data_IF_390332059888
#
_entry.id   IF_390332059888
#
_cell.length_a   1.000
_cell.length_b   1.000
_cell.length_c   1.000
_cell.angle_alpha   90.00
_cell.angle_beta   90.00
_cell.angle_gamma   90.00
#
_symmetry.space_group_name_H-M   'P 1'
#
loop_
_entity.id
_entity.type
_entity.pdbx_description
1 polymer ?
#
# COMPACT_ATOMS: atom_id res chain seq x y z
N UNK A 1 -12.46 -1.77 9.54
CA UNK A 1 -12.69 -2.82 8.85
C UNK A 1 -12.98 -1.37 7.43
N UNK A 2 -11.98 -1.74 6.25
CA UNK A 2 -12.41 -0.96 4.96
C UNK A 2 -13.69 -1.43 4.83
N UNK A 3 -14.82 -0.71 4.84
CA UNK A 3 -15.82 -0.86 4.04
C UNK A 3 -16.04 -1.07 2.23
N UNK A 4 -16.32 -2.38 1.94
CA UNK A 4 -16.45 -2.37 0.49
C UNK A 4 -17.73 -1.77 -0.26
N UNK A 5 -17.51 -1.12 -1.30
CA UNK A 5 -18.49 -0.48 -2.50
C UNK A 5 -19.80 -1.68 -2.60
N UNK A 6 -20.80 -1.36 -2.90
CA UNK A 6 -21.74 -2.72 -3.02
C UNK A 6 -21.08 -3.14 -4.66
N UNK A 7 -21.32 -4.10 -4.88
CA UNK A 7 -21.19 -4.82 -6.25
C UNK A 7 -21.54 -4.25 -7.06
N UNK A 8 -23.17 -3.73 -7.00
CA UNK A 8 -24.11 -3.04 -8.11
C UNK A 8 -23.34 -1.59 -8.48
N UNK A 9 -22.89 -1.09 -7.37
CA UNK A 9 -22.78 0.29 -7.91
C UNK A 9 -21.30 0.12 -8.12
N UNK A 10 -20.00 -0.66 -8.13
CA UNK A 10 -18.85 -0.77 -8.74
C UNK A 10 -19.41 -1.41 -10.41
N UNK A 11 -19.73 -2.18 -10.70
CA UNK A 11 -20.63 -2.18 -12.02
C UNK A 11 -20.64 -1.11 -12.87
N UNK A 12 -21.89 -0.12 -12.49
CA UNK A 12 -22.30 0.71 -12.56
C UNK A 12 -21.25 1.71 -12.99
N UNK A 13 -20.65 2.22 -12.29
CA UNK A 13 -18.83 2.66 -12.12
C UNK A 13 -18.60 2.85 -13.30
N UNK A 14 -18.61 0.96 -13.61
CA UNK A 14 -17.38 0.29 -14.48
C UNK A 14 -18.42 1.29 -15.68
N UNK A 15 -19.40 0.30 -15.79
CA UNK A 15 -20.46 0.88 -17.10
C UNK A 15 -20.45 2.13 -17.72
N UNK A 16 -19.96 3.03 -16.75
CA UNK A 16 -20.17 4.59 -16.87
C UNK A 16 -18.85 4.95 -17.80
N UNK A 17 -17.62 4.40 -17.10
CA UNK A 17 -16.50 5.07 -17.51
C UNK A 17 -16.18 3.79 -18.63
N UNK A 18 -17.19 2.93 -19.28
CA UNK A 18 -16.26 1.91 -20.71
C UNK A 18 -17.71 2.77 -21.87
N UNK A 19 -18.83 3.90 -21.23
CA UNK A 19 -19.63 4.39 -21.64
C UNK A 19 -18.57 5.88 -22.44
N UNK A 20 -17.94 6.65 -21.53
CA UNK A 20 -17.31 7.47 -21.67
C UNK A 20 -16.46 7.30 -22.75
N UNK A 21 -15.57 6.16 -22.25
CA UNK A 21 -14.44 6.14 -23.30
C UNK A 21 -14.38 5.60 -24.52
N UNK A 22 -16.26 4.91 -25.00
CA UNK A 22 -16.26 4.62 -25.78
C UNK A 22 -16.81 5.63 -26.72
N UNK A 23 -17.45 6.94 -26.19
CA UNK A 23 -17.32 8.00 -27.23
C UNK A 23 -16.65 8.65 -27.29
N UNK A 24 -15.65 8.92 -26.34
CA UNK A 24 -14.22 9.44 -26.67
C UNK A 24 -13.63 8.68 -27.60
N UNK A 25 -13.27 8.01 -27.62
CA UNK A 25 -12.87 6.57 -29.22
C UNK A 25 -13.61 6.35 -30.50
N UNK A 26 -14.80 7.09 -30.25
CA UNK A 26 -15.78 6.99 -31.60
C UNK A 26 -16.19 5.30 -31.80
N UNK A 27 -16.75 4.77 -30.76
CA UNK A 27 -17.10 3.87 -30.82
C UNK A 27 -18.59 4.00 -31.30
N UNK A 28 -19.15 4.52 -30.19
CA UNK A 28 -20.46 5.16 -30.08
C UNK A 28 -20.90 6.72 -30.45
N UNK A 29 -21.62 6.88 -31.44
CA UNK A 29 -21.70 8.44 -32.50
C UNK A 29 -22.60 9.27 -31.46
N UNK A 30 -23.33 8.91 -30.17
CA UNK A 30 -23.17 9.53 -29.36
C UNK A 30 -23.91 9.13 -27.88
N UNK A 31 -23.52 9.77 -26.85
CA UNK A 31 -23.93 9.75 -25.27
C UNK A 31 -25.37 8.70 -24.87
N UNK A 32 -26.07 9.48 -26.04
CA UNK A 32 -27.24 8.17 -26.06
C UNK A 32 -27.34 7.05 -26.33
N UNK A 33 -26.66 6.78 -27.78
CA UNK A 33 -26.34 5.47 -28.21
C UNK A 33 -25.53 4.31 -27.44
N UNK A 34 -24.32 5.37 -26.53
CA UNK A 34 -23.63 4.89 -25.85
C UNK A 34 -24.39 4.12 -24.53
N UNK A 35 -25.67 5.07 -23.98
CA UNK A 35 -26.23 4.74 -23.00
C UNK A 35 -27.14 3.72 -22.88
N UNK A 36 -27.77 3.20 -24.42
CA UNK A 36 -28.78 2.84 -24.50
C UNK A 36 -28.40 0.98 -24.45
N UNK A 37 -26.90 1.20 -25.47
CA UNK A 37 -26.49 0.29 -25.36
C UNK A 37 -25.42 -0.51 -24.13
N UNK A 38 -25.60 0.14 -23.23
CA UNK A 38 -25.21 -0.65 -21.62
C UNK A 38 -25.90 0.03 -20.92
N UNK A 39 -27.22 0.30 -20.83
CA UNK A 39 -28.40 -0.09 -20.12
C UNK A 39 -28.43 1.23 -19.14
N UNK A 40 -28.06 2.27 -19.56
CA UNK A 40 -27.20 3.36 -18.57
C UNK A 40 -28.34 4.73 -18.80
N UNK A 41 -28.84 5.44 -17.72
CA UNK A 41 -30.03 6.44 -18.10
C UNK A 41 -28.39 7.30 -18.70
N UNK A 42 -29.46 8.14 -19.47
CA UNK A 42 -28.34 8.96 -21.02
C UNK A 42 -27.90 9.90 -20.51
N UNK A 43 -28.97 10.48 -19.55
CA UNK A 43 -28.62 11.94 -19.34
C UNK A 43 -27.00 11.85 -18.05
N UNK A 44 -27.09 10.61 -17.28
CA UNK A 44 -25.79 10.23 -16.43
C UNK A 44 -24.66 10.39 -17.28
N UNK A 45 -24.73 9.84 -18.72
CA UNK A 45 -23.61 9.61 -19.50
C UNK A 45 -23.19 11.08 -20.41
N UNK A 46 -24.16 11.89 -20.90
CA UNK A 46 -24.14 12.97 -21.10
C UNK A 46 -23.58 13.87 -19.76
N UNK A 47 -23.81 14.10 -18.71
CA UNK A 47 -23.22 15.05 -18.00
C UNK A 47 -22.13 14.42 -17.19
N UNK A 48 -21.72 13.38 -17.79
CA UNK A 48 -20.05 12.52 -17.82
C UNK A 48 -19.20 13.31 -18.72
N UNK A 49 -19.50 12.95 -19.41
CA UNK A 49 -18.74 13.70 -21.23
C UNK A 49 -18.93 14.87 -20.51
N UNK A 50 -19.42 15.91 -20.55
CA UNK A 50 -19.43 17.17 -20.67
C UNK A 50 -18.93 18.06 -18.76
N UNK A 51 -18.08 16.78 -18.47
CA UNK A 51 -17.44 17.25 -17.29
C UNK A 51 -18.30 17.60 -15.85
N UNK A 52 -19.42 18.13 -16.30
CA UNK A 52 -20.31 18.42 -15.11
C UNK A 52 -20.18 17.75 -13.88
N UNK A 53 -20.67 16.33 -14.11
CA UNK A 53 -20.18 15.71 -12.84
C UNK A 53 -18.95 14.54 -13.15
N UNK A 54 -17.90 14.76 -12.40
CA UNK A 54 -17.02 13.46 -12.56
C UNK A 54 -17.37 12.75 -11.68
N UNK A 55 -16.33 11.19 -12.02
CA UNK A 55 -16.74 10.16 -10.78
C UNK A 55 -16.94 10.59 -9.10
N UNK A 56 -17.54 9.98 -8.53
CA UNK A 56 -17.05 10.63 -6.73
C UNK A 56 -16.47 10.71 -6.35
N UNK A 57 -14.77 9.56 -6.83
CA UNK A 57 -13.15 9.62 -6.62
C UNK A 57 -12.68 10.74 -7.13
N UNK A 58 -12.81 11.44 -7.84
CA UNK A 58 -12.57 12.75 -8.65
C UNK A 58 -12.73 14.07 -7.78
N UNK A 59 -14.28 14.24 -7.56
CA UNK A 59 -15.12 15.07 -6.97
C UNK A 59 -14.65 15.19 -5.53
N UNK A 60 -14.23 14.22 -4.81
CA UNK A 60 -13.41 14.27 -3.43
C UNK A 60 -12.23 14.73 -3.27
N UNK A 61 -11.56 15.06 -4.45
CA UNK A 61 -10.28 15.03 -4.42
C UNK A 61 -9.73 16.47 -3.68
N UNK A 62 -10.82 17.81 -4.26
CA UNK A 62 -10.78 18.56 -3.87
C UNK A 62 -10.91 18.67 -2.37
N UNK A 63 -11.13 17.92 -1.61
CA UNK A 63 -11.78 17.68 0.05
C UNK A 63 -10.58 17.17 0.46
N UNK A 64 -9.45 16.30 0.13
CA UNK A 64 -8.65 15.85 0.57
C UNK A 64 -7.83 16.45 1.21
N UNK A 65 -7.09 15.93 2.42
CA UNK A 65 -6.10 16.72 3.30
C UNK A 65 -4.76 16.12 2.77
N UNK A 66 -4.49 15.07 1.96
CA UNK A 66 -3.10 15.10 0.84
C UNK A 66 -3.25 15.16 -0.35
N UNK A 67 -2.29 15.76 -1.14
CA UNK A 67 -2.27 15.95 -2.36
C UNK A 67 -1.69 14.98 -3.15
N UNK A 68 -2.30 14.53 -4.34
CA UNK A 68 -1.73 13.55 -5.29
C UNK A 68 0.01 13.02 -4.86
N UNK A 69 0.66 14.17 -4.82
CA UNK A 69 1.90 13.88 -4.69
C UNK A 69 2.28 13.07 -3.37
N UNK A 70 2.01 13.47 -2.38
CA UNK A 70 2.11 13.01 -1.09
C UNK A 70 1.46 11.78 -1.17
N UNK A 71 0.15 11.66 -1.26
CA UNK A 71 -0.29 10.25 -2.07
C UNK A 71 0.50 9.34 -2.47
N UNK A 72 1.32 9.70 -3.87
CA UNK A 72 1.98 8.93 -4.06
C UNK A 72 3.11 8.62 -3.52
N UNK A 73 3.95 9.26 -2.73
CA UNK A 73 5.18 8.97 -1.92
C UNK A 73 4.52 7.98 -1.08
N UNK A 74 3.54 7.98 -0.18
CA UNK A 74 3.06 7.20 0.67
C UNK A 74 2.56 6.20 -0.48
N UNK A 75 2.34 5.19 -1.47
CA UNK A 75 1.86 4.68 -2.45
C UNK A 75 3.77 3.43 -2.23
N UNK A 76 4.30 4.71 -3.01
CA UNK A 76 5.72 4.41 -3.09
C UNK A 76 6.34 3.83 -1.76
N UNK A 77 6.26 4.21 -0.67
CA UNK A 77 6.80 3.36 0.54
C UNK A 77 6.06 2.44 1.10
N UNK A 78 4.53 2.24 1.04
CA UNK A 78 4.12 1.16 0.85
C UNK A 78 4.79 -0.36 0.38
N UNK A 79 4.44 -0.02 -0.96
CA UNK A 79 5.20 -1.07 -1.83
C UNK A 79 6.23 -1.67 -1.14
N UNK A 80 7.82 -0.11 -1.14
CA UNK A 80 9.02 -0.79 -0.72
C UNK A 80 9.16 -1.34 0.44
N UNK A 81 7.87 -1.25 1.42
CA UNK A 81 7.94 -1.50 3.00
C UNK A 81 7.39 -3.39 2.51
N UNK A 82 6.21 -3.07 1.82
CA UNK A 82 5.86 -4.43 1.69
C UNK A 82 6.80 -5.51 0.96
N UNK A 83 7.77 -5.36 -0.35
CA UNK A 83 9.01 -5.75 -0.64
C UNK A 83 9.89 -6.23 0.39
N UNK A 84 10.81 -5.74 1.25
CA UNK A 84 11.09 -5.87 2.38
C UNK A 84 10.49 -6.52 3.74
N UNK A 85 9.37 -6.83 3.86
CA UNK A 85 8.58 -8.24 4.51
C UNK A 85 8.06 -7.14 6.02
N UNK A 86 8.40 -5.68 5.67
CA UNK A 86 7.77 -4.80 7.11
C UNK A 86 6.14 -3.84 6.35
N UNK A 87 5.27 -4.90 6.05
CA UNK A 87 4.48 -4.47 5.47
C UNK A 87 3.74 -3.34 6.94
N UNK A 88 3.40 -2.20 6.73
CA UNK A 88 2.84 -1.23 7.75
C UNK A 88 1.37 -1.75 8.26
N UNK A 89 0.85 -1.36 9.70
CA UNK A 89 -0.39 -1.32 10.06
C UNK A 89 -0.94 -0.12 9.84
N UNK A 90 -2.33 -0.25 10.17
CA UNK A 90 -3.36 0.95 9.82
C UNK A 90 -2.54 1.70 10.59
N UNK A 91 -2.00 1.83 12.23
CA UNK A 91 -1.70 2.86 12.61
C UNK A 91 -0.02 3.69 12.25
N UNK A 92 0.11 2.63 11.56
CA UNK A 92 1.93 3.13 11.37
C UNK A 92 1.56 4.05 9.84
N UNK A 93 0.74 3.23 9.05
CA UNK A 93 0.35 4.31 8.10
C UNK A 93 -0.51 6.05 8.46
N UNK A 94 -0.86 5.69 9.49
CA UNK A 94 -1.47 6.88 9.78
C UNK A 94 -0.57 8.08 10.53
N UNK A 95 0.47 7.61 11.03
CA UNK A 95 1.26 8.56 11.69
C UNK A 95 2.38 9.29 10.28
N UNK A 96 2.52 8.53 9.71
CA UNK A 96 3.57 8.42 8.13
C UNK A 96 2.53 9.31 7.91
N UNK A 97 1.59 9.40 7.61
CA UNK A 97 0.76 9.80 6.48
C UNK A 97 0.26 11.57 7.28
N UNK A 98 0.70 11.90 8.71
CA UNK A 98 0.66 12.86 9.49
C UNK A 98 1.46 14.03 9.23
N UNK A 99 2.76 13.17 9.72
CA UNK A 99 4.28 13.30 8.60
C UNK A 99 4.04 13.47 7.75
N UNK A 100 3.58 13.39 6.57
CA UNK A 100 3.91 13.51 4.61
C UNK A 100 3.03 14.67 5.25
N UNK A 101 1.79 14.79 5.75
CA UNK A 101 0.96 15.85 5.81
C UNK A 101 1.72 17.18 6.27
N UNK A 102 2.23 17.07 7.51
CA UNK A 102 2.73 18.23 7.91
C UNK A 102 3.95 18.51 7.42
N UNK A 103 4.61 17.89 6.62
CA UNK A 103 6.14 18.31 5.56
C UNK A 103 6.92 18.13 6.72
N UNK A 104 7.22 17.60 7.85
CA UNK A 104 8.04 17.25 8.58
C UNK A 104 8.63 16.02 8.38
N UNK A 105 8.34 15.42 7.25
CA UNK A 105 9.29 14.17 6.40
C UNK A 105 10.73 14.50 6.23
N UNK A 106 10.94 14.62 6.58
CA UNK A 106 12.68 15.20 5.82
C UNK A 106 13.43 13.85 4.76
N UNK A 107 12.66 12.46 4.78
CA UNK A 107 12.82 11.31 4.06
C UNK A 107 12.40 11.57 2.76
N UNK A 108 11.27 12.30 2.33
CA UNK A 108 10.58 12.82 1.38
C UNK A 108 10.65 13.74 0.58
N UNK A 109 11.67 14.80 0.54
CA UNK A 109 12.15 15.81 -0.40
C UNK A 109 13.53 15.37 -1.49
N UNK A 110 12.90 15.43 -2.80
CA UNK A 110 14.02 15.61 -3.60
C UNK A 110 14.92 16.73 -3.42
N UNK A 111 16.77 16.26 -2.86
CA UNK A 111 17.21 17.28 -2.82
C UNK A 111 17.00 18.15 -4.08
N UNK A 112 16.73 19.22 -3.90
CA UNK A 112 17.42 20.10 -4.84
C UNK A 112 18.90 20.51 -5.21
N UNK A 113 19.74 20.84 -5.95
CA UNK A 113 20.78 20.83 -6.18
C UNK A 113 21.13 22.34 -5.65
N UNK A 114 21.72 22.45 -4.55
CA UNK A 114 22.12 23.80 -4.18
C UNK A 114 22.94 24.23 -4.90
N UNK A 115 22.52 25.34 -5.52
CA UNK A 115 23.63 26.13 -6.69
C UNK A 115 24.09 27.75 -5.53
N UNK A 116 24.85 27.89 -5.64
CA UNK A 116 26.32 28.57 -4.42
C UNK A 116 25.74 29.96 -5.23
N UNK A 117 25.21 31.02 -4.44
CA UNK A 117 25.97 32.31 -4.55
C UNK A 117 24.70 33.08 -5.75
N UNK A 118 23.47 34.17 -5.00
CA UNK A 118 23.62 35.49 -5.53
C UNK A 118 23.18 36.32 -4.25
N UNK A 119 23.75 36.69 -3.16
CA UNK A 119 22.52 37.46 -2.15
C UNK A 119 23.24 38.98 -2.55
N UNK A 120 22.53 40.23 -3.59
CA UNK A 120 22.31 41.13 -3.45
C UNK A 120 21.31 41.77 -4.16
N UNK A 121 20.67 42.56 -3.50
CA UNK A 121 19.36 43.10 -4.09
C UNK A 121 18.18 42.93 -4.46
N UNK A 122 17.19 42.51 -3.58
CA UNK A 122 16.07 42.52 -3.68
C UNK A 122 15.44 42.34 -2.33
N UNK A 123 15.57 43.15 -1.43
CA UNK A 123 15.04 43.94 -0.52
C UNK A 123 14.06 45.01 -1.08
N UNK A 124 12.69 44.71 -1.46
CA UNK A 124 11.52 45.35 -0.51
C UNK A 124 10.58 45.41 -2.36
N UNK A 125 9.62 44.56 -2.58
CA UNK A 125 8.38 44.89 -3.17
C UNK A 125 7.60 43.16 -3.35
N UNK A 126 7.56 43.08 -2.07
CA UNK A 126 5.83 41.66 -2.20
C UNK A 126 6.04 41.15 -0.35
N UNK A 127 5.68 41.77 0.53
CA UNK A 127 4.91 40.86 1.33
C UNK A 127 3.39 40.84 0.70
N UNK A 128 3.38 39.44 0.30
CA UNK A 128 2.15 39.19 0.40
C UNK A 128 1.60 38.51 1.64
N UNK A 129 0.30 38.99 2.04
CA UNK A 129 -0.02 37.64 3.23
C UNK A 129 0.39 36.36 2.25
N UNK A 130 0.90 35.67 3.19
CA UNK A 130 0.88 34.23 2.97
C UNK A 130 -0.43 34.23 4.02
N UNK A 131 -1.64 33.43 3.36
CA UNK A 131 -2.36 32.18 3.86
C UNK A 131 -1.50 31.35 4.58
N UNK A 132 -1.36 31.20 4.88
CA UNK A 132 -0.72 30.09 5.57
C UNK A 132 -2.23 29.96 6.36
N UNK A 133 -2.91 29.16 5.67
CA UNK A 133 -3.83 28.10 6.37
C UNK A 133 -3.19 27.29 7.43
N UNK A 134 -3.91 27.86 8.66
CA UNK A 134 -3.73 27.18 10.13
C UNK A 134 -4.43 25.85 9.86
N UNK A 135 -3.85 25.55 9.35
CA UNK A 135 -4.26 23.30 9.41
C UNK A 135 -4.41 22.93 10.87
N UNK A 136 -5.78 22.77 11.34
CA UNK A 136 -5.72 22.46 12.83
C UNK A 136 -5.12 21.27 12.80
N UNK A 137 -4.14 21.37 14.02
CA UNK A 137 -3.10 20.56 14.28
C UNK A 137 -3.97 18.97 15.00
N UNK A 138 -5.36 18.69 14.66
CA UNK A 138 -5.85 17.41 14.41
C UNK A 138 -5.24 16.35 13.89
N UNK A 139 -5.26 15.33 14.18
CA UNK A 139 -4.44 14.09 13.54
C UNK A 139 -5.47 13.66 12.62
N UNK A 140 -4.87 12.55 11.44
CA UNK A 140 -6.21 12.30 10.87
C UNK A 140 -6.62 11.06 11.02
N UNK A 141 -8.52 11.30 10.93
CA UNK A 141 -9.37 10.56 11.45
C UNK A 141 -9.37 9.49 11.33
N UNK A 142 -9.69 8.48 12.28
CA UNK A 142 -9.97 6.86 12.23
C UNK A 142 -10.11 6.31 10.42
N UNK A 143 -11.00 7.41 10.26
CA UNK A 143 -11.69 6.68 8.79
C UNK A 143 -11.27 7.40 7.67
N UNK A 144 -10.07 7.82 7.66
CA UNK A 144 -8.83 8.78 6.74
C UNK A 144 -8.31 6.87 6.49
N UNK A 145 -7.53 6.26 6.92
CA UNK A 145 -6.47 4.96 6.30
C UNK A 145 -7.66 4.39 5.31
N UNK A 146 -9.11 3.57 6.14
CA UNK A 146 -10.02 2.99 5.38
C UNK A 146 -10.30 3.70 4.18
N UNK A 147 -10.45 5.14 4.19
CA UNK A 147 -11.04 5.81 2.88
C UNK A 147 -9.56 5.84 2.12
N UNK A 148 -8.70 5.88 2.17
CA UNK A 148 -7.17 5.42 1.28
C UNK A 148 -7.02 4.91 0.58
N UNK A 149 -6.77 3.54 1.52
CA UNK A 149 -7.24 2.15 0.95
C UNK A 149 -7.68 1.65 -0.26
N UNK A 150 -9.58 2.00 0.10
CA UNK A 150 -10.41 2.04 -0.76
C UNK A 150 -10.64 2.98 -2.14
N UNK A 151 -9.54 3.89 -1.61
CA UNK A 151 -9.39 4.68 -3.38
C UNK A 151 -8.19 3.97 -3.98
N UNK A 152 -7.70 3.27 -3.23
CA UNK A 152 -5.88 2.58 -4.06
C UNK A 152 -6.67 0.89 -4.11
N UNK A 153 -7.08 0.36 -5.38
CA UNK A 153 -7.13 -0.96 -5.71
C UNK A 153 -5.92 -1.78 -5.39
N UNK A 154 -5.08 -1.35 -5.86
CA UNK A 154 -3.70 -1.92 -5.36
C UNK A 154 -3.41 -2.19 -3.97
N UNK A 155 -3.98 -1.62 -3.18
CA UNK A 155 -3.73 -2.03 -1.73
C UNK A 155 -4.91 -2.83 -1.61
N UNK A 156 -4.45 -4.11 -0.48
CA UNK A 156 -5.29 -4.99 0.39
C UNK A 156 -4.60 -5.04 1.69
N UNK A 157 -5.68 -4.90 2.49
CA UNK A 157 -5.61 -5.19 4.08
C UNK A 157 -5.83 -6.85 3.88
N UNK A 158 -4.65 -7.39 4.84
CA UNK A 158 -4.59 -8.56 5.34
C UNK A 158 -4.15 -8.86 6.36
N UNK A 159 -4.57 -10.28 7.26
CA UNK A 159 -3.91 -10.70 8.05
C UNK A 159 -2.84 -10.92 8.50
N UNK A 160 -1.48 -10.80 8.56
CA UNK A 160 -0.05 -10.93 8.40
C UNK A 160 0.25 -11.80 9.75
N UNK A 161 0.76 -12.55 9.45
CA UNK A 161 1.69 -13.59 10.54
C UNK A 161 3.02 -12.92 10.67
N UNK A 162 3.43 -12.65 12.47
CA UNK A 162 4.62 -11.73 12.34
C UNK A 162 5.61 -12.93 12.30
N UNK A 163 6.93 -12.44 12.04
CA UNK A 163 8.38 -13.55 11.55
C UNK A 163 9.13 -12.82 12.59
N UNK A 164 9.95 -13.03 12.85
CA UNK A 164 11.30 -12.75 13.64
C UNK A 164 11.74 -11.94 12.13
N UNK A 165 12.53 -11.05 12.69
CA UNK A 165 13.24 -10.78 11.10
C UNK A 165 14.61 -10.97 11.04
N UNK A 166 14.90 -11.58 11.76
CA UNK A 166 16.47 -12.51 11.65
C UNK A 166 16.38 -13.82 10.94
N UNK A 167 15.14 -14.22 11.26
CA UNK A 167 14.14 -15.85 10.23
C UNK A 167 14.55 -14.98 8.75
N UNK A 168 13.99 -14.29 8.56
CA UNK A 168 13.71 -13.44 7.28
C UNK A 168 14.75 -12.85 6.46
N UNK A 169 15.81 -12.41 7.49
CA UNK A 169 17.25 -12.09 6.44
C UNK A 169 18.10 -13.57 6.49
N UNK A 170 18.03 -14.26 7.75
CA UNK A 170 18.66 -15.48 7.66
C UNK A 170 18.43 -16.56 6.53
N UNK A 171 17.38 -16.98 6.13
CA UNK A 171 17.35 -17.20 5.00
C UNK A 171 17.29 -17.23 3.81
N UNK A 172 18.74 -17.48 3.45
CA UNK A 172 19.01 -16.98 2.12
C UNK A 172 19.27 -18.00 0.95
N UNK A 173 19.03 -17.94 -0.25
CA UNK A 173 18.96 -18.96 -1.61
C UNK A 173 20.43 -19.76 -1.60
N UNK A 174 21.44 -18.83 -1.30
CA UNK A 174 22.83 -19.32 -1.58
C UNK A 174 23.36 -20.37 0.27
N UNK A 175 22.31 -19.69 1.44
CA UNK A 175 22.57 -20.78 2.46
C UNK A 175 21.78 -21.64 2.60
N UNK A 176 20.73 -21.59 2.09
CA UNK A 176 19.80 -23.22 2.05
C UNK A 176 20.50 -24.23 0.92
N UNK A 177 20.68 -23.50 -0.21
CA UNK A 177 21.45 -24.25 -1.46
C UNK A 177 22.79 -25.19 -0.62
N UNK A 178 23.87 -24.00 -0.12
CA UNK A 178 24.72 -24.87 1.02
C UNK A 178 24.43 -25.63 1.60
N UNK A 179 23.47 -25.45 2.47
CA UNK A 179 22.81 -26.41 3.30
C UNK A 179 22.04 -28.19 2.78
N UNK A 180 21.46 -27.55 1.66
CA UNK A 180 20.89 -28.51 1.37
C UNK A 180 21.64 -29.75 0.01
N UNK A 181 22.67 -29.06 -0.56
CA UNK A 181 24.04 -29.48 -1.29
C UNK A 181 24.49 -30.18 0.02
N UNK A 182 25.60 -29.94 1.07
CA UNK A 182 25.88 -30.44 2.45
C UNK A 182 25.13 -32.02 2.97
N UNK A 183 23.95 -31.16 3.18
CA UNK A 183 22.76 -32.52 3.32
C UNK A 183 22.83 -33.61 2.36
N UNK A 184 22.66 -33.82 0.83
CA UNK A 184 22.43 -34.78 0.30
C UNK A 184 24.19 -35.27 -0.06
N UNK A 185 25.20 -34.54 0.35
CA UNK A 185 26.77 -35.10 0.43
C UNK A 185 26.23 -36.40 1.61
N UNK A 186 26.07 -35.62 2.31
CA UNK A 186 26.35 -36.52 3.75
C UNK A 186 25.39 -37.68 3.66
N UNK A 187 24.00 -37.57 3.66
CA UNK A 187 23.00 -38.84 2.71
C UNK A 187 23.92 -39.97 1.91
N UNK A 188 24.18 -39.04 0.99
CA UNK A 188 25.01 -40.29 0.21
C UNK A 188 26.25 -41.04 0.69
N UNK A 189 27.14 -40.26 1.63
CA UNK A 189 28.30 -40.67 2.16
C UNK A 189 28.08 -41.53 3.24
N UNK A 190 26.90 -41.44 4.24
CA UNK A 190 26.21 -42.48 5.23
C UNK A 190 25.58 -43.61 4.51
N UNK A 191 25.26 -43.50 3.36
CA UNK A 191 24.15 -44.58 2.61
C UNK A 191 23.32 -44.51 3.32
N UNK A 192 22.57 -43.49 3.81
CA UNK A 192 21.04 -43.43 4.66
C UNK A 192 19.98 -43.71 3.47
N UNK A 193 19.08 -44.92 3.92
CA UNK A 193 18.09 -45.00 3.40
C UNK A 193 16.90 -43.93 3.53
N UNK A 194 16.17 -44.19 3.10
CA UNK A 194 14.73 -43.14 3.12
C UNK A 194 14.45 -43.70 3.89
N UNK A 195 14.03 -44.50 4.08
CA UNK A 195 13.20 -45.21 5.50
C UNK A 195 13.70 -45.35 6.63
N UNK A 196 15.34 -45.17 6.65
CA UNK A 196 15.90 -44.55 8.26
C UNK A 196 15.63 -43.40 8.43
N UNK A 197 14.88 -42.36 7.91
CA UNK A 197 14.96 -41.05 7.89
C UNK A 197 13.80 -40.86 8.92
N UNK A 198 13.78 -40.45 10.24
CA UNK A 198 12.96 -40.13 10.99
C UNK A 198 12.81 -38.29 11.18
N UNK A 199 11.42 -37.84 11.26
CA UNK A 199 11.58 -36.68 11.81
C UNK A 199 11.31 -36.58 13.17
N UNK A 200 12.45 -35.45 13.63
CA UNK A 200 12.36 -35.37 15.13
C UNK A 200 12.49 -33.44 15.08
N UNK A 201 10.92 -33.39 15.18
CA UNK A 201 10.58 -31.96 15.29
C UNK A 201 10.44 -31.78 16.39
N UNK A 202 11.07 -30.42 16.82
CA UNK A 202 11.02 -29.58 17.91
C UNK A 202 9.63 -28.64 17.66
N UNK A 203 8.70 -28.98 17.85
CA UNK A 203 7.18 -27.73 17.68
C UNK A 203 8.20 -26.40 19.09
N UNK A 204 7.95 -25.62 18.40
CA UNK A 204 8.94 -24.31 18.80
C UNK A 204 7.38 -23.39 19.57
N UNK A 205 6.60 -23.38 20.33
CA UNK A 205 5.93 -21.83 21.06
C UNK A 205 6.69 -20.69 21.25
N UNK A 206 6.64 -19.58 20.93
CA UNK A 206 7.18 -18.12 21.41
C UNK A 206 6.78 -17.90 22.64
N UNK A 207 7.14 -17.67 23.82
CA UNK A 207 6.54 -16.80 24.88
C UNK A 207 6.49 -15.17 24.25
N UNK A 208 5.16 -14.70 24.00
CA UNK A 208 5.27 -13.25 23.98
C UNK A 208 3.73 -12.71 22.85
N UNK A 209 4.29 -11.69 22.22
CA UNK A 209 2.55 -11.27 21.12
C UNK A 209 3.11 -11.74 20.09
N UNK A 210 2.93 -12.75 19.54
CA UNK A 210 2.93 -13.33 18.35
C UNK A 210 0.82 -13.22 17.81
N UNK A 211 0.70 -12.32 17.98
CA UNK A 211 -0.85 -11.98 17.52
C UNK A 211 -0.49 -11.64 16.26
N UNK A 212 -1.52 -12.05 15.49
CA UNK A 212 -1.55 -11.80 13.89
C UNK A 212 -2.47 -10.25 13.79
N UNK A 213 -1.70 -9.14 12.58
CA UNK A 213 -1.81 -7.82 13.26
C UNK A 213 -2.79 -7.48 11.82
N UNK A 214 -3.59 -6.60 11.33
CA UNK A 214 -4.16 -6.12 10.41
C UNK A 214 -2.89 -5.40 9.46
N UNK A 215 -2.16 -5.86 8.02
CA UNK A 215 -1.52 -5.01 7.91
C UNK A 215 -1.56 -4.80 6.29
N UNK A 216 -1.24 -3.75 5.57
CA UNK A 216 -1.12 -2.81 4.45
C UNK A 216 -0.63 -3.55 3.39
N UNK A 217 -0.92 -4.50 2.69
CA UNK A 217 -0.01 -5.28 1.54
C UNK A 217 -0.21 -4.79 0.20
N UNK A 218 0.70 -4.66 -0.79
CA UNK A 218 0.49 -4.69 -2.23
C UNK A 218 -0.63 -6.21 -2.65
N UNK A 219 -1.44 -5.32 -3.75
CA UNK A 219 -2.37 -6.49 -4.12
C UNK A 219 -1.49 -7.88 -4.73
N UNK A 220 -0.49 -7.35 -5.70
CA UNK A 220 0.35 -8.43 -6.28
C UNK A 220 1.19 -9.45 -5.13
N UNK A 221 1.19 -8.78 -4.01
CA UNK A 221 2.19 -9.99 -3.06
C UNK A 221 1.12 -11.50 -2.87
N UNK A 222 1.77 -12.42 -2.66
CA UNK A 222 1.37 -13.62 -2.29
C UNK A 222 1.41 -13.60 -0.50
N UNK A 223 2.75 -13.22 0.00
CA UNK A 223 3.15 -13.23 1.27
C UNK A 223 2.48 -12.13 2.14
N UNK A 224 2.30 -12.98 3.46
CA UNK A 224 1.59 -12.43 4.65
C UNK A 224 2.37 -12.08 5.84
N UNK A 225 3.20 -12.09 5.67
CA UNK A 225 4.09 -12.25 6.53
C UNK A 225 4.82 -10.73 7.49
N UNK A 226 5.09 -10.47 8.29
CA UNK A 226 5.56 -9.09 8.63
C UNK A 226 6.75 -9.68 9.91
N UNK A 227 7.77 -8.91 9.08
CA UNK A 227 9.05 -8.88 10.30
C UNK A 227 8.98 -8.41 11.60
N UNK A 228 9.47 -8.90 12.47
CA UNK A 228 9.16 -8.45 13.93
C UNK A 228 10.75 -8.16 14.54
N UNK A 229 11.51 -7.21 15.08
CA UNK A 229 12.41 -7.04 15.26
C UNK A 229 12.68 -7.15 17.25
N UNK A 230 11.20 -7.60 17.44
CA UNK A 230 11.69 -8.11 18.85
C UNK A 230 12.30 -9.09 18.88
N UNK A 231 13.34 -9.16 20.58
CA UNK A 231 13.56 -10.75 20.64
C UNK A 231 12.62 -11.55 20.79
N UNK A 232 12.14 -12.97 20.54
CA UNK A 232 11.42 -13.73 21.02
C UNK A 232 12.19 -14.84 22.29
N UNK A 233 11.43 -14.96 23.05
CA UNK A 233 11.96 -16.36 23.37
C UNK A 233 11.29 -17.43 23.06
N UNK A 234 11.74 -18.92 22.66
CA UNK A 234 10.96 -19.75 22.23
C UNK A 234 10.98 -20.96 23.21
N UNK A 235 10.36 -21.83 23.57
CA UNK A 235 10.01 -23.03 24.06
C UNK A 235 9.69 -23.89 23.70
N UNK A 236 10.65 -24.81 22.78
CA UNK A 236 11.00 -26.32 22.22
C UNK A 236 9.56 -27.44 23.31
N UNK A 237 8.45 -28.15 22.56
CA UNK A 237 8.61 -29.56 22.77
C UNK A 237 8.64 -29.95 21.57
N UNK A 238 9.73 -31.41 21.89
CA UNK A 238 10.00 -32.30 21.10
C UNK A 238 8.55 -33.44 20.96
N UNK A 239 8.63 -33.56 19.45
CA UNK A 239 7.76 -34.77 19.54
C UNK A 239 8.72 -35.90 18.94
#
# INVERSE_FOLDING_TARGET
MVRKRSIKAQERDILLSKAVLGVENGKYKTAQAAATTLGLRPDTVRRRISGVCGTLAKSHQKHQLLSKNQEQTLLKWIKELTISGYAPSHQILREVADEVRSNKCRVFQPQQPQQPQQQHLQQHLQQQPQTQQLQPKLPLGQDWVPRFIQRHPNLRVKLGRRVEAQRMNGVTKQVLKGWFDAYKSLITELKIETHNTYNMDETGFSIGTMQSTRIIVDSTLRTRFQAHPGRQEWMGVCC
#
